data_IF_193268533904
#
_entry.id   IF_193268533904
#
_cell.length_a   1.000
_cell.length_b   1.000
_cell.length_c   1.000
_cell.angle_alpha   90.00
_cell.angle_beta   90.00
_cell.angle_gamma   90.00
#
_symmetry.space_group_name_H-M   'P 1'
#
loop_
_entity.id
_entity.type
_entity.pdbx_description
1 polymer ?
#
# COMPACT_ATOMS: atom_id res chain seq x y z
N UNK A 1 14.52 -24.72 -34.33
CA UNK A 1 14.88 -23.63 -33.59
C UNK A 1 13.26 -22.99 -32.98
N UNK A 2 12.33 -22.90 -33.27
CA UNK A 2 10.98 -22.37 -32.27
C UNK A 2 11.06 -23.13 -31.23
N UNK A 3 11.36 -24.49 -31.00
CA UNK A 3 11.08 -25.70 -29.82
C UNK A 3 12.52 -24.85 -28.62
N UNK A 4 13.36 -24.55 -29.12
CA UNK A 4 14.31 -24.09 -28.10
C UNK A 4 13.99 -22.92 -27.50
N UNK A 5 13.51 -22.02 -28.02
CA UNK A 5 12.51 -20.44 -27.62
C UNK A 5 11.53 -21.13 -26.83
N UNK A 6 10.97 -21.59 -26.66
CA UNK A 6 9.77 -22.27 -26.47
C UNK A 6 10.31 -22.78 -24.64
N UNK A 7 11.06 -23.99 -24.83
CA UNK A 7 11.56 -25.12 -24.12
C UNK A 7 12.42 -23.65 -22.98
N UNK A 8 13.05 -22.49 -23.55
CA UNK A 8 14.37 -21.43 -22.80
C UNK A 8 12.84 -20.47 -21.92
N UNK A 9 11.82 -19.96 -22.52
CA UNK A 9 10.78 -19.39 -22.24
C UNK A 9 9.82 -19.91 -21.04
N UNK A 10 9.88 -21.37 -21.04
CA UNK A 10 8.87 -21.96 -19.98
C UNK A 10 10.09 -21.95 -18.93
N UNK A 11 10.90 -22.29 -19.09
CA UNK A 11 12.52 -22.75 -18.23
C UNK A 11 12.16 -21.22 -17.39
N UNK A 12 12.24 -20.11 -17.91
CA UNK A 12 12.37 -18.53 -17.29
C UNK A 12 11.04 -18.36 -16.26
N UNK A 13 9.96 -18.33 -17.49
CA UNK A 13 8.27 -18.24 -16.29
C UNK A 13 8.82 -19.29 -14.88
N UNK A 14 9.41 -20.44 -15.16
CA UNK A 14 9.88 -21.50 -14.20
C UNK A 14 10.59 -20.78 -12.53
N UNK A 15 11.21 -19.94 -13.56
CA UNK A 15 12.20 -20.16 -12.47
C UNK A 15 11.47 -18.30 -11.52
N UNK A 16 11.00 -17.56 -12.54
CA UNK A 16 10.59 -16.30 -11.98
C UNK A 16 8.99 -16.72 -10.97
N UNK A 17 8.02 -17.70 -11.27
CA UNK A 17 7.36 -18.57 -10.13
C UNK A 17 7.83 -18.85 -9.29
N UNK A 18 9.19 -19.61 -8.90
CA UNK A 18 9.65 -20.14 -8.30
C UNK A 18 10.18 -19.02 -7.28
N UNK A 19 10.84 -18.24 -7.75
CA UNK A 19 11.52 -16.74 -6.88
C UNK A 19 10.39 -16.00 -6.19
N UNK A 20 9.23 -16.08 -6.76
CA UNK A 20 8.01 -14.92 -6.65
C UNK A 20 8.53 -13.36 -7.59
N UNK A 21 9.31 -13.69 -8.28
CA UNK A 21 9.59 -12.42 -8.89
C UNK A 21 8.64 -12.21 -10.43
N UNK A 22 7.72 -13.12 -10.72
CA UNK A 22 7.06 -13.07 -11.95
C UNK A 22 6.09 -11.27 -12.18
N UNK A 23 6.02 -11.14 -10.78
CA UNK A 23 5.07 -9.56 -10.40
C UNK A 23 6.31 -8.09 -10.29
N UNK A 24 7.94 -8.90 -10.59
CA UNK A 24 8.86 -7.90 -9.97
C UNK A 24 9.00 -6.56 -10.90
N UNK A 25 8.16 -6.80 -12.31
CA UNK A 25 7.74 -5.29 -13.09
C UNK A 25 6.47 -4.64 -13.02
N UNK A 26 5.55 -4.72 -12.47
CA UNK A 26 4.09 -4.34 -11.90
C UNK A 26 4.16 -4.04 -10.46
N UNK A 27 3.90 -2.90 -10.42
CA UNK A 27 3.54 -2.06 -9.55
C UNK A 27 2.10 -1.36 -9.56
N UNK A 28 1.62 -2.03 -8.88
CA UNK A 28 -0.24 -1.42 -8.27
C UNK A 28 -0.02 0.01 -7.65
N UNK A 29 -0.60 0.85 -8.07
CA UNK A 29 -0.64 2.33 -7.77
C UNK A 29 -1.95 2.51 -6.99
N UNK A 30 -3.05 1.72 -6.96
CA UNK A 30 -4.06 1.59 -5.98
C UNK A 30 -4.23 2.92 -5.14
N UNK A 31 -5.48 2.90 -4.76
CA UNK A 31 -5.22 3.98 -3.12
C UNK A 31 -4.00 3.02 -2.26
N UNK A 32 -4.59 1.69 -2.16
CA UNK A 32 -4.45 1.13 -1.13
C UNK A 32 -2.50 1.33 -0.79
N UNK A 33 -1.72 1.52 -1.55
CA UNK A 33 -0.51 1.28 -1.41
C UNK A 33 0.00 2.89 -1.32
N UNK A 34 -1.03 4.32 -0.70
CA UNK A 34 -1.00 4.93 0.20
C UNK A 34 -1.57 6.37 -0.66
N UNK A 35 -0.73 7.48 -0.29
CA UNK A 35 -1.20 8.94 -1.59
C UNK A 35 -0.20 8.64 -2.61
N UNK A 36 -0.61 8.67 -3.79
CA UNK A 36 0.52 8.39 -4.91
C UNK A 36 0.37 9.92 -5.48
N UNK A 37 2.00 10.53 -6.07
CA UNK A 37 2.22 11.37 -6.28
C UNK A 37 2.71 11.48 -7.77
N UNK A 38 2.39 11.56 -8.88
CA UNK A 38 3.30 12.22 -9.97
C UNK A 38 4.32 12.96 -9.65
N UNK A 39 5.71 12.88 -9.68
CA UNK A 39 6.53 13.94 -9.61
C UNK A 39 7.04 14.30 -10.81
N UNK A 40 7.52 13.44 -11.69
CA UNK A 40 8.06 13.34 -13.23
C UNK A 40 7.41 12.64 -14.32
N UNK A 41 7.56 13.74 -15.32
CA UNK A 41 6.84 12.64 -16.48
C UNK A 41 8.59 13.11 -17.38
N UNK A 42 8.70 12.63 -18.03
CA UNK A 42 9.82 12.72 -19.73
C UNK A 42 9.00 11.63 -20.81
N UNK A 43 8.99 12.74 -21.95
CA UNK A 43 8.15 11.63 -23.46
C UNK A 43 9.87 11.46 -24.16
N UNK A 44 9.81 10.09 -24.44
CA UNK A 44 10.69 9.80 -25.57
C UNK A 44 10.13 9.13 -26.68
N UNK A 45 10.62 9.61 -28.07
CA UNK A 45 10.01 8.97 -29.32
C UNK A 45 11.25 8.19 -30.18
N UNK A 46 10.72 7.02 -30.13
CA UNK A 46 11.42 6.28 -30.74
C UNK A 46 11.24 6.20 -32.87
N UNK A 47 11.90 6.60 -33.55
CA UNK A 47 11.59 6.05 -34.71
C UNK A 47 11.85 4.88 -34.89
N UNK A 48 10.94 3.99 -35.56
CA UNK A 48 10.54 2.64 -36.00
C UNK A 48 10.17 2.70 -37.60
N UNK A 49 10.63 1.50 -38.05
CA UNK A 49 10.14 1.07 -39.46
C UNK A 49 8.47 1.23 -39.61
N UNK A 50 7.90 0.73 -38.63
CA UNK A 50 6.46 1.20 -38.58
C UNK A 50 6.03 2.05 -38.04
N UNK A 51 6.41 2.95 -37.96
CA UNK A 51 6.37 4.55 -37.11
C UNK A 51 6.67 4.95 -35.87
N UNK A 52 6.45 5.81 -35.84
CA UNK A 52 6.99 7.05 -34.32
C UNK A 52 6.25 6.11 -33.29
N UNK A 53 7.28 5.73 -32.22
CA UNK A 53 6.88 4.90 -30.80
C UNK A 53 6.97 5.71 -29.48
N UNK A 54 6.07 6.53 -29.11
CA UNK A 54 6.12 7.10 -28.08
C UNK A 54 6.64 6.32 -26.61
N UNK A 55 7.62 6.50 -26.00
CA UNK A 55 7.52 5.66 -24.60
C UNK A 55 7.37 6.77 -23.63
N UNK A 56 6.95 6.50 -22.41
CA UNK A 56 7.02 7.44 -21.18
C UNK A 56 7.46 7.33 -20.14
N UNK A 57 8.45 7.90 -19.50
CA UNK A 57 8.81 7.39 -18.03
C UNK A 57 8.11 8.72 -17.27
N UNK A 58 7.76 7.96 -16.75
CA UNK A 58 7.33 8.29 -15.12
C UNK A 58 7.86 8.44 -13.59
N UNK A 59 8.21 9.39 -13.06
CA UNK A 59 8.56 9.04 -11.88
C UNK A 59 7.29 9.49 -10.80
N UNK A 60 7.27 8.40 -9.39
CA UNK A 60 6.19 8.33 -8.76
C UNK A 60 6.82 8.59 -7.35
N UNK A 61 6.23 9.24 -6.33
CA UNK A 61 5.89 9.08 -5.22
C UNK A 61 5.09 8.60 -4.46
N UNK A 62 5.52 8.09 -3.46
CA UNK A 62 4.35 7.16 -2.34
C UNK A 62 4.01 7.53 -1.27
N UNK A 63 3.29 8.34 -0.85
CA UNK A 63 3.56 8.63 1.09
C UNK A 63 2.25 7.23 1.67
N UNK A 64 2.76 6.26 2.48
CA UNK A 64 2.01 5.52 2.80
C UNK A 64 1.20 5.95 4.31
N UNK A 65 1.72 7.81 4.82
CA UNK A 65 1.45 7.53 6.03
C UNK A 65 0.24 8.49 6.13
N UNK A 66 -0.45 8.48 7.43
CA UNK A 66 -1.81 8.88 7.61
C UNK A 66 -1.63 10.23 8.09
N UNK A 67 -2.08 11.22 6.93
CA UNK A 67 -1.82 12.86 7.34
C UNK A 67 -3.26 13.23 8.29
N UNK A 68 -2.48 14.35 9.33
CA UNK A 68 -2.99 14.35 10.49
C UNK A 68 -4.54 14.81 10.09
N UNK A 69 -5.18 15.75 9.38
CA UNK A 69 -6.62 15.70 9.29
C UNK A 69 -7.29 14.62 8.58
N UNK A 70 -6.83 13.38 8.24
CA UNK A 70 -7.37 12.03 8.15
C UNK A 70 -7.65 11.57 8.84
N UNK A 71 -6.44 11.73 9.91
CA UNK A 71 -6.52 10.78 11.38
C UNK A 71 -7.51 11.47 12.20
N UNK A 72 -7.61 12.82 12.40
CA UNK A 72 -8.64 13.29 12.78
C UNK A 72 -9.90 13.16 12.47
N UNK A 73 -10.49 13.19 11.35
CA UNK A 73 -11.33 12.72 10.60
C UNK A 73 -11.86 11.36 11.08
N UNK A 74 -10.52 10.46 10.61
CA UNK A 74 -10.97 8.86 11.28
C UNK A 74 -11.80 8.68 12.81
N UNK A 75 -10.82 9.18 13.74
CA UNK A 75 -10.95 9.33 14.89
C UNK A 75 -12.18 10.19 15.69
N UNK A 76 -12.66 11.29 14.91
CA UNK A 76 -14.26 12.24 15.20
C UNK A 76 -15.46 11.20 14.93
N UNK A 77 -14.67 9.99 13.62
CA UNK A 77 -15.57 9.38 12.87
C UNK A 77 -16.47 8.56 13.54
N UNK A 78 -14.79 7.75 14.46
CA UNK A 78 -14.88 6.72 15.51
C UNK A 78 -15.69 6.83 16.97
N UNK A 79 -15.45 8.25 17.51
CA UNK A 79 -15.97 8.68 18.35
C UNK A 79 -17.36 8.80 18.03
N UNK A 80 -18.48 9.40 17.20
CA UNK A 80 -19.66 9.39 16.72
C UNK A 80 -20.23 7.86 16.68
N UNK A 81 -19.25 6.97 16.45
CA UNK A 81 -20.00 5.67 16.18
C UNK A 81 -20.01 4.36 17.23
N UNK A 82 -18.87 5.01 18.23
CA UNK A 82 -18.95 4.49 19.67
C UNK A 82 -19.28 5.16 20.99
N UNK A 83 -19.69 6.07 20.74
CA UNK A 83 -20.54 6.69 22.13
C UNK A 83 -20.03 6.69 23.15
N UNK A 84 -20.12 4.96 23.46
CA UNK A 84 -20.22 4.71 24.86
C UNK A 84 -18.68 4.28 25.41
N UNK A 85 -17.96 3.81 24.80
CA UNK A 85 -16.47 3.17 24.78
C UNK A 85 -15.75 3.65 24.10
N UNK A 86 -15.17 4.85 24.50
CA UNK A 86 -14.00 5.42 24.03
C UNK A 86 -12.75 5.74 24.42
N UNK A 87 -12.65 4.79 25.77
CA UNK A 87 -11.32 4.18 25.90
C UNK A 87 -10.36 3.62 25.84
N UNK A 88 -11.22 2.73 25.15
CA UNK A 88 -9.73 1.63 24.38
C UNK A 88 -9.74 1.82 22.91
N UNK A 89 -9.92 3.41 22.33
CA UNK A 89 -9.80 3.98 20.77
C UNK A 89 -8.64 5.10 20.70
N UNK A 90 -8.12 5.26 20.28
CA UNK A 90 -7.40 7.11 19.75
C UNK A 90 -6.10 6.89 19.63
N UNK A 91 -5.31 7.76 20.37
CA UNK A 91 -3.91 8.29 20.16
C UNK A 91 -3.38 8.07 20.65
N UNK A 92 -2.16 6.94 20.37
CA UNK A 92 -1.39 5.93 21.89
C UNK A 92 0.09 6.44 21.02
N UNK A 93 0.90 6.45 22.73
CA UNK A 93 2.44 6.98 22.36
C UNK A 93 2.75 5.59 23.54
N UNK A 94 3.75 4.58 22.49
CA UNK A 94 4.39 3.56 23.30
C UNK A 94 5.32 4.08 23.95
N UNK A 95 5.23 3.58 25.38
CA UNK A 95 6.60 3.79 26.19
C UNK A 95 7.50 2.84 26.00
N UNK A 96 7.43 1.99 25.25
CA UNK A 96 9.11 1.17 24.68
C UNK A 96 10.66 2.26 24.24
N UNK A 97 11.70 1.61 24.18
CA UNK A 97 12.72 2.20 23.96
C UNK A 97 12.53 3.36 23.05
N UNK A 98 11.76 2.95 21.88
CA UNK A 98 11.25 3.83 21.01
C UNK A 98 10.22 4.46 20.93
N UNK A 99 10.02 5.51 20.75
CA UNK A 99 8.67 6.24 21.32
C UNK A 99 7.84 6.53 19.94
N UNK A 100 7.20 5.62 19.66
CA UNK A 100 6.10 5.80 18.49
C UNK A 100 5.18 6.05 18.46
N UNK A 101 4.59 7.17 18.12
CA UNK A 101 3.11 7.20 17.97
C UNK A 101 1.88 7.02 17.36
N UNK A 102 0.57 6.02 17.02
CA UNK A 102 -0.26 5.07 16.75
C UNK A 102 -1.72 5.97 16.95
N UNK A 103 -2.13 5.69 15.81
CA UNK A 103 -3.95 5.93 15.73
C UNK A 103 -4.51 4.39 16.01
N UNK A 104 -4.79 3.92 16.88
CA UNK A 104 -5.64 2.93 17.00
C UNK A 104 -7.49 3.46 16.54
N UNK A 105 -8.29 2.41 15.84
CA UNK A 105 -9.76 2.72 15.90
C UNK A 105 -10.56 1.49 15.27
N UNK A 106 -11.66 1.37 15.87
CA UNK A 106 -12.64 0.08 15.98
C UNK A 106 -11.93 -0.81 14.13
N UNK A 107 -12.42 -1.86 13.93
CA UNK A 107 -12.27 -2.43 13.25
C UNK A 107 -14.04 -2.25 12.82
N UNK A 108 -15.07 -1.85 12.02
CA UNK A 108 -16.26 -1.49 11.74
C UNK A 108 -16.39 -2.78 11.02
N UNK A 109 -15.73 -3.52 10.64
CA UNK A 109 -16.27 -4.55 9.27
C UNK A 109 -16.25 -5.70 10.21
N UNK A 110 -15.43 -5.56 11.62
CA UNK A 110 -15.71 -7.05 12.61
C UNK A 110 -16.88 -6.93 13.19
N UNK A 111 -17.87 -7.89 13.25
CA UNK A 111 -19.39 -7.69 13.71
C UNK A 111 -19.11 -8.65 15.14
N UNK A 112 -17.48 -9.14 15.48
CA UNK A 112 -17.67 -10.58 16.38
C UNK A 112 -17.82 -9.83 17.74
N UNK A 113 -18.76 -9.95 18.33
CA UNK A 113 -18.81 -9.10 20.13
C UNK A 113 -18.25 -9.81 20.97
N UNK A 114 -17.26 -10.47 20.71
CA UNK A 114 -16.46 -11.36 21.74
C UNK A 114 -14.56 -11.06 21.16
N UNK A 115 -14.48 -10.31 20.52
CA UNK A 115 -13.10 -9.71 20.41
C UNK A 115 -13.14 -8.28 19.97
N UNK A 116 -12.76 -7.27 20.39
CA UNK A 116 -12.52 -5.94 19.61
C UNK A 116 -11.07 -5.60 18.76
N UNK A 117 -11.19 -5.80 17.36
CA UNK A 117 -10.15 -5.52 16.66
C UNK A 117 -10.31 -4.12 16.26
N UNK A 118 -9.17 -3.84 16.42
CA UNK A 118 -8.64 -2.51 16.09
C UNK A 118 -7.76 -2.78 14.56
N UNK A 119 -7.65 -1.45 13.88
CA UNK A 119 -6.90 -0.50 12.57
C UNK A 119 -5.71 0.02 13.40
N UNK A 120 -4.46 -0.33 13.45
CA UNK A 120 -3.51 0.34 14.05
C UNK A 120 -2.96 1.33 12.48
N UNK A 121 -3.13 3.07 12.59
CA UNK A 121 -2.18 3.42 11.93
C UNK A 121 -0.82 4.33 12.39
N UNK A 122 0.03 3.71 11.69
CA UNK A 122 1.14 4.97 12.39
C UNK A 122 1.14 6.11 11.28
N UNK A 123 2.03 7.29 11.48
CA UNK A 123 1.99 8.77 11.03
C UNK A 123 2.81 8.47 10.02
N UNK A 124 3.86 7.25 9.45
CA UNK A 124 5.01 7.35 8.68
C UNK A 124 4.27 6.08 7.55
N UNK A 125 3.95 5.23 8.43
CA UNK A 125 3.44 3.99 7.39
C UNK A 125 1.83 3.25 7.07
N UNK A 126 0.81 4.45 7.22
CA UNK A 126 -0.11 4.23 7.82
C UNK A 126 -1.12 3.32 7.97
N UNK A 127 -1.86 2.20 7.59
CA UNK A 127 -2.16 1.18 7.77
C UNK A 127 -1.16 0.29 8.20
N UNK A 128 -1.27 -0.40 9.56
CA UNK A 128 -0.29 -1.87 9.85
C UNK A 128 -0.88 -2.97 9.39
N UNK A 129 -0.45 -3.75 8.40
CA UNK A 129 -1.08 -4.90 8.18
C UNK A 129 -1.68 -5.76 9.67
N UNK A 130 -2.80 -6.73 9.42
CA UNK A 130 -3.06 -7.18 10.58
C UNK A 130 -1.39 -8.48 10.42
N UNK A 131 -0.88 -8.93 11.22
CA UNK A 131 -0.06 -9.44 11.94
C UNK A 131 -1.15 -11.02 12.43
N UNK A 132 -0.73 -12.17 11.61
CA UNK A 132 -1.35 -13.59 11.60
C UNK A 132 -0.70 -14.31 13.12
#
# INVERSE_FOLDING_TARGET
MFKYFSDTMEAVIKDAKRTGRYDSGIIDLSSDVGNVQRIDGTDYFLKSSSGAIKIQLHKVSIDRGLAWDQALTSYNKSISEYMNDTKDFGFFISTANKKDVFLAIPDSTNRNTFKKIFRIYKPNSGLLPKTE
#
